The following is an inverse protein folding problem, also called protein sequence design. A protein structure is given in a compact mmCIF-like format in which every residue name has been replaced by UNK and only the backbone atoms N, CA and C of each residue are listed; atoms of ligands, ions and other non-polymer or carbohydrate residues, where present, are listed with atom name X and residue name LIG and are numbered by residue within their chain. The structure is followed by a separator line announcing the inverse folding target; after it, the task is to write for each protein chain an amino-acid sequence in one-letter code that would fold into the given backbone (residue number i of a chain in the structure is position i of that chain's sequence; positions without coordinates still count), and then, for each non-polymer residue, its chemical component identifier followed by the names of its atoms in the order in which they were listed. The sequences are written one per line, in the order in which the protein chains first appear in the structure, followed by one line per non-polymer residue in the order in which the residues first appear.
data_IF_316252198860
#
_entry.id   IF_316252198860
#
_cell.length_a   1.000
_cell.length_b   1.000
_cell.length_c   1.000
_cell.angle_alpha   90.00
_cell.angle_beta   90.00
_cell.angle_gamma   90.00
#
_symmetry.space_group_name_H-M   'P 1'
#
loop_
_entity.id
_entity.type
_entity.pdbx_description
1 polymer ?
#
# COMPACT_ATOMS: atom_id res chain seq x y z
N UNK A 1 12.98 -5.19 20.17
CA UNK A 1 14.25 -4.60 19.04
C UNK A 1 14.83 -4.32 20.23
N UNK A 2 16.29 -4.43 20.02
CA UNK A 2 16.91 -4.33 20.81
C UNK A 2 17.87 -3.02 20.69
N UNK A 3 18.00 -1.78 21.60
CA UNK A 3 18.22 -0.57 21.43
C UNK A 3 19.32 -0.57 22.47
N UNK A 4 20.26 0.48 22.17
CA UNK A 4 21.00 1.28 23.35
C UNK A 4 20.70 2.44 24.23
N UNK A 5 21.03 2.66 25.48
CA UNK A 5 20.25 3.78 26.12
C UNK A 5 19.05 2.91 27.15
N UNK A 6 18.58 4.06 27.48
CA UNK A 6 17.78 3.60 28.87
C UNK A 6 16.32 3.89 28.56
N UNK A 7 16.11 3.78 26.95
CA UNK A 7 14.93 4.07 26.83
C UNK A 7 14.22 2.95 26.07
N UNK A 8 13.16 3.15 26.25
CA UNK A 8 12.29 2.02 25.50
C UNK A 8 11.74 2.29 24.21
N UNK A 9 12.03 1.89 23.17
CA UNK A 9 11.97 2.39 21.58
C UNK A 9 10.07 1.91 21.47
N UNK A 10 8.99 2.66 21.53
CA UNK A 10 7.40 2.08 20.73
C UNK A 10 7.35 2.80 19.93
N UNK A 11 6.50 1.41 18.82
CA UNK A 11 6.21 1.84 17.75
C UNK A 11 4.94 3.13 17.55
N UNK A 12 4.51 4.31 16.71
CA UNK A 12 3.78 5.13 16.72
C UNK A 12 2.30 4.19 16.95
N UNK A 13 2.06 2.96 15.72
CA UNK A 13 1.06 2.44 15.62
C UNK A 13 0.27 1.65 17.28
N UNK A 14 1.02 1.80 18.43
CA UNK A 14 1.12 0.95 19.17
C UNK A 14 0.68 2.18 20.52
N UNK A 15 1.23 3.27 20.24
CA UNK A 15 0.56 4.05 21.40
C UNK A 15 -0.40 4.38 21.63
N UNK A 16 -1.68 3.89 20.97
CA UNK A 16 -3.17 4.14 20.80
C UNK A 16 -3.39 3.12 22.42
N UNK A 17 -2.96 1.87 21.83
CA UNK A 17 -2.96 0.72 22.62
C UNK A 17 -2.07 1.08 24.07
N UNK A 18 -1.14 1.39 24.10
CA UNK A 18 -0.31 1.77 25.54
C UNK A 18 -1.05 3.26 26.01
N UNK A 19 -1.98 4.11 25.63
CA UNK A 19 -2.47 5.58 25.72
C UNK A 19 -0.55 5.75 26.30
N UNK A 20 0.22 5.59 25.29
CA UNK A 20 1.82 6.46 25.13
C UNK A 20 2.33 7.48 24.51
N UNK A 21 2.63 8.63 25.23
CA UNK A 21 2.97 9.72 24.28
C UNK A 21 4.50 9.47 23.97
N UNK A 22 5.26 10.76 23.82
CA UNK A 22 6.86 10.68 24.21
C UNK A 22 6.91 11.99 24.36
N UNK A 23 6.52 12.55 25.42
CA UNK A 23 6.40 14.19 26.56
C UNK A 23 7.22 13.16 27.54
N UNK A 24 7.75 12.18 28.25
CA UNK A 24 8.20 12.02 29.36
C UNK A 24 7.61 10.82 29.86
N UNK A 25 6.66 9.86 29.00
CA UNK A 25 6.10 8.70 29.54
C UNK A 25 7.37 7.57 30.09
N UNK A 26 6.91 7.05 31.22
CA UNK A 26 7.80 5.80 31.96
C UNK A 26 6.92 4.39 31.25
N UNK A 27 7.66 3.51 31.23
CA UNK A 27 6.99 2.00 30.97
C UNK A 27 8.21 1.19 31.79
N UNK A 28 7.40 -0.05 32.45
CA UNK A 28 8.30 -1.02 32.31
C UNK A 28 8.15 -2.16 32.04
N UNK A 29 9.17 -3.13 32.10
CA UNK A 29 9.79 -4.44 31.34
C UNK A 29 9.32 -5.22 32.49
N UNK A 30 8.25 -6.17 32.02
CA UNK A 30 7.79 -7.14 32.70
C UNK A 30 8.19 -8.70 32.34
N UNK A 31 9.10 -9.72 32.67
CA UNK A 31 9.58 -10.87 32.12
C UNK A 31 8.44 -11.96 32.93
N UNK A 32 7.20 -12.46 31.85
CA UNK A 32 6.90 -13.86 32.59
C UNK A 32 7.75 -15.06 32.66
N UNK A 33 7.56 -15.20 33.76
CA UNK A 33 8.55 -17.19 34.21
C UNK A 33 7.78 -18.23 34.29
N UNK A 34 6.45 -18.21 34.43
CA UNK A 34 5.73 -19.28 34.29
C UNK A 34 5.03 -19.31 32.96
N UNK A 35 5.16 -20.89 32.58
CA UNK A 35 4.93 -21.15 31.28
C UNK A 35 3.05 -20.53 31.06
N UNK A 36 2.05 -20.79 31.95
CA UNK A 36 1.16 -20.16 31.80
C UNK A 36 1.03 -19.15 31.56
N UNK A 37 2.07 -18.19 32.41
CA UNK A 37 1.91 -16.48 31.93
C UNK A 37 2.57 -15.87 30.58
N UNK A 38 3.56 -17.05 29.85
CA UNK A 38 4.24 -16.67 29.04
C UNK A 38 2.76 -16.81 27.89
N UNK A 39 2.27 -17.95 28.23
CA UNK A 39 1.28 -18.06 26.90
C UNK A 39 0.12 -16.64 27.09
N UNK A 40 -0.49 -16.92 28.31
CA UNK A 40 -1.27 -15.32 28.21
C UNK A 40 -0.75 -14.18 27.52
N UNK A 41 0.96 -14.19 27.65
CA UNK A 41 1.64 -12.91 26.79
C UNK A 41 0.73 -13.18 25.38
N UNK A 42 1.67 -14.14 25.23
CA UNK A 42 1.55 -14.58 23.83
C UNK A 42 0.58 -14.43 23.06
N UNK A 43 -0.90 -14.76 23.88
CA UNK A 43 -1.96 -15.44 22.92
C UNK A 43 -2.81 -13.47 23.30
N UNK A 44 -3.33 -13.36 24.73
CA UNK A 44 -3.66 -11.70 25.22
C UNK A 44 -3.18 -10.26 24.76
N UNK A 45 -1.65 -10.32 24.54
CA UNK A 45 -0.83 -9.40 24.89
C UNK A 45 0.14 -8.79 23.94
N UNK A 46 -0.31 -9.77 22.70
CA UNK A 46 1.20 -9.60 21.66
C UNK A 46 -0.04 -8.51 20.49
N UNK A 47 0.94 -7.96 20.22
CA UNK A 47 -0.15 -6.71 19.37
C UNK A 47 -0.46 -7.10 18.19
N UNK A 48 0.48 -8.31 17.64
CA UNK A 48 -0.40 -8.63 16.52
C UNK A 48 -1.64 -9.31 16.63
N UNK A 49 -1.62 -9.79 17.90
CA UNK A 49 -3.16 -10.72 18.07
C UNK A 49 -3.92 -9.51 18.53
N UNK A 50 -3.93 -8.44 18.78
CA UNK A 50 -4.97 -7.12 19.02
C UNK A 50 -5.08 -6.22 18.16
N UNK A 51 -5.30 -6.79 17.01
CA UNK A 51 -5.49 -5.66 15.95
C UNK A 51 -6.78 -5.03 15.86
N UNK A 52 -7.72 -5.04 16.85
CA UNK A 52 -9.02 -4.96 17.19
C UNK A 52 -9.42 -4.46 18.52
N UNK A 53 -10.48 -3.44 18.47
CA UNK A 53 -10.53 -3.07 19.71
C UNK A 53 -11.79 -4.06 20.01
N UNK A 54 -11.47 -4.40 21.65
CA UNK A 54 -12.72 -5.31 22.16
C UNK A 54 -13.72 -4.61 22.11
N UNK A 55 -13.96 -3.50 22.09
CA UNK A 55 -15.47 -2.21 22.54
C UNK A 55 -15.99 -2.06 21.33
N UNK A 56 -15.74 -2.03 20.11
CA UNK A 56 -16.27 -1.92 19.12
C UNK A 56 -15.96 -2.42 18.15
N UNK A 57 -15.24 -3.27 17.59
CA UNK A 57 -14.60 -3.58 16.78
C UNK A 57 -13.55 -3.17 15.15
N UNK A 58 -13.38 -2.13 15.75
CA UNK A 58 -12.76 -1.13 14.73
C UNK A 58 -10.93 -1.22 15.25
N UNK A 59 -10.60 -1.38 14.28
CA UNK A 59 -8.73 -1.43 14.22
C UNK A 59 -7.74 -0.54 14.93
N UNK A 60 -7.39 -1.00 16.50
CA UNK A 60 -6.49 -0.39 17.04
C UNK A 60 -5.34 0.51 15.45
N UNK A 61 -4.98 -0.03 15.11
CA UNK A 61 -3.88 0.13 14.14
C UNK A 61 -3.99 0.93 13.08
N UNK A 62 -4.70 2.03 13.64
CA UNK A 62 -4.96 3.16 12.08
C UNK A 62 -4.16 4.47 12.10
N UNK A 63 -3.53 4.52 10.87
CA UNK A 63 -2.58 5.34 10.92
C UNK A 63 -2.70 7.26 11.10
N UNK A 64 -1.21 7.46 12.03
CA UNK A 64 -1.89 9.25 12.14
C UNK A 64 -1.94 10.16 11.07
N UNK A 65 -1.36 11.41 11.35
CA UNK A 65 -1.35 12.40 10.17
C UNK A 65 -0.72 12.30 9.20
N UNK A 66 0.70 11.95 10.24
CA UNK A 66 2.05 11.81 9.46
C UNK A 66 2.12 10.95 8.53
N UNK A 67 1.39 9.69 8.94
CA UNK A 67 1.95 8.30 8.08
C UNK A 67 0.35 8.71 7.31
N UNK A 68 0.00 9.41 6.83
CA UNK A 68 -1.91 9.69 5.83
C UNK A 68 -0.66 10.96 4.90
N UNK A 69 0.05 11.75 5.35
CA UNK A 69 0.77 12.92 4.59
C UNK A 69 1.93 12.20 3.97
N UNK A 70 2.61 11.32 4.39
CA UNK A 70 3.22 10.34 3.65
C UNK A 70 2.44 10.07 2.27
N UNK A 71 1.95 8.86 2.05
CA UNK A 71 1.66 8.55 0.91
C UNK A 71 0.55 9.20 -0.28
N UNK A 72 0.03 10.43 0.73
CA UNK A 72 -0.70 11.13 0.15
C UNK A 72 0.82 12.56 -0.75
N UNK A 73 1.86 12.79 0.07
CA UNK A 73 2.90 13.06 -1.19
C UNK A 73 3.65 12.23 -2.06
N UNK A 74 3.57 10.77 -1.65
CA UNK A 74 4.22 10.39 -2.91
C UNK A 74 3.38 9.75 -4.10
N UNK A 75 2.12 10.08 -3.78
CA UNK A 75 1.09 9.40 -4.83
C UNK A 75 0.95 10.85 -5.12
N UNK A 76 0.73 11.93 -5.27
CA UNK A 76 0.27 13.26 -6.13
C UNK A 76 0.83 12.94 -7.37
N UNK A 77 0.36 13.98 -8.62
CA UNK A 77 1.16 13.90 -9.50
C UNK A 77 1.39 15.33 -9.73
N UNK A 78 2.28 15.95 -10.94
CA UNK A 78 2.77 17.01 -11.00
C UNK A 78 3.10 17.11 -11.98
N UNK A 79 2.84 18.04 -12.74
CA UNK A 79 2.68 18.54 -14.15
C UNK A 79 3.85 19.36 -14.17
N UNK A 80 4.57 18.75 -15.58
CA UNK A 80 5.59 19.52 -15.94
C UNK A 80 7.28 18.85 -15.33
N UNK A 81 6.99 18.14 -14.95
CA UNK A 81 8.05 17.49 -13.75
C UNK A 81 8.40 16.54 -15.06
N UNK A 82 9.86 16.34 -14.56
CA UNK A 82 10.91 16.06 -15.67
C UNK A 82 10.73 14.44 -16.22
N UNK A 83 10.70 14.26 -17.29
CA UNK A 83 9.94 12.66 -17.84
C UNK A 83 8.59 12.35 -17.96
N UNK A 84 7.85 13.35 -18.02
CA UNK A 84 6.48 13.08 -17.95
C UNK A 84 6.18 13.12 -19.59
N UNK A 85 5.41 12.22 -19.54
CA UNK A 85 4.65 11.19 -20.95
C UNK A 85 5.25 9.91 -21.25
N UNK A 86 6.21 10.03 -20.48
CA UNK A 86 7.43 8.52 -20.92
C UNK A 86 6.91 7.31 -21.25
N UNK A 87 6.69 6.23 -21.85
CA UNK A 87 6.49 5.13 -21.59
C UNK A 87 7.33 3.99 -21.27
N UNK A 88 7.46 3.17 -20.25
CA UNK A 88 8.03 2.04 -19.83
C UNK A 88 7.55 0.89 -19.84
N UNK A 89 8.79 0.18 -20.23
CA UNK A 89 8.34 -1.42 -19.99
C UNK A 89 8.13 -2.10 -18.74
N UNK A 90 8.11 -1.16 -17.51
CA UNK A 90 8.36 -2.36 -16.37
C UNK A 90 8.46 -1.26 -15.05
N UNK A 91 8.25 -1.62 -14.41
CA UNK A 91 8.62 -1.10 -13.37
C UNK A 91 10.24 -1.17 -12.64
N UNK A 92 10.97 -1.71 -13.32
CA UNK A 92 12.37 -1.68 -12.58
C UNK A 92 12.92 -0.67 -13.21
N UNK A 93 12.69 -0.55 -15.36
CA UNK A 93 12.61 0.70 -15.88
C UNK A 93 12.49 1.92 -15.59
N UNK A 94 11.45 1.70 -15.05
CA UNK A 94 10.93 3.08 -14.25
C UNK A 94 12.24 3.77 -13.16
N UNK A 95 12.53 2.65 -11.85
CA UNK A 95 13.54 2.91 -11.16
C UNK A 95 14.96 3.21 -11.42
N UNK A 96 15.09 2.37 -12.46
CA UNK A 96 16.43 3.02 -13.46
C UNK A 96 16.48 3.88 -13.49
N UNK A 97 15.33 4.49 -14.41
CA UNK A 97 15.16 6.09 -15.05
C UNK A 97 15.40 6.69 -14.04
N UNK A 98 14.34 6.84 -13.08
CA UNK A 98 14.35 7.35 -11.67
C UNK A 98 15.80 7.80 -11.18
N UNK A 99 16.50 6.53 -10.92
CA UNK A 99 17.88 6.43 -9.96
C UNK A 99 18.93 7.47 -11.39
N UNK A 100 18.67 7.70 -12.41
CA UNK A 100 19.65 8.52 -13.62
C UNK A 100 19.14 9.94 -13.79
N UNK A 101 18.14 10.04 -12.86
CA UNK A 101 17.31 11.70 -13.30
C UNK A 101 16.52 11.93 -14.26
N UNK A 102 16.31 10.65 -14.77
CA UNK A 102 15.10 11.04 -16.61
C UNK A 102 13.88 11.09 -15.99
N UNK A 103 13.38 11.01 -15.03
CA UNK A 103 12.05 10.87 -14.28
C UNK A 103 12.33 11.63 -12.88
N UNK A 104 11.15 12.11 -12.81
CA UNK A 104 10.78 12.50 -11.33
C UNK A 104 9.65 11.92 -11.09
N UNK A 105 9.83 11.59 -9.25
CA UNK A 105 8.96 10.66 -8.45
C UNK A 105 7.22 11.01 -8.80
N UNK A 106 6.90 12.10 -9.28
CA UNK A 106 5.49 12.78 -9.47
C UNK A 106 5.10 12.89 -10.60
N UNK A 107 6.11 12.64 -11.76
CA UNK A 107 5.81 12.99 -13.25
C UNK A 107 4.85 11.43 -13.57
N UNK A 108 3.73 11.85 -14.17
CA UNK A 108 2.81 11.39 -15.17
C UNK A 108 3.75 10.72 -15.94
N UNK A 109 3.67 9.66 -15.89
CA UNK A 109 4.46 8.27 -17.15
C UNK A 109 3.39 6.70 -17.47
N UNK A 110 3.63 6.43 -18.52
CA UNK A 110 2.88 5.25 -19.17
C UNK A 110 3.72 3.81 -18.78
N UNK A 111 3.26 2.61 -18.03
CA UNK A 111 4.05 2.01 -17.43
C UNK A 111 3.08 0.71 -18.48
N UNK A 112 3.77 -0.21 -18.87
CA UNK A 112 3.22 -1.59 -18.90
C UNK A 112 2.95 -2.55 -17.70
N UNK A 113 1.92 -2.77 -17.30
CA UNK A 113 1.62 -3.81 -16.26
C UNK A 113 0.89 -5.13 -17.10
N UNK A 114 2.24 -6.27 -16.21
CA UNK A 114 1.22 -8.13 -17.02
C UNK A 114 1.23 -8.43 -15.75
N UNK A 115 -0.06 -9.13 -15.94
CA UNK A 115 -0.70 -10.51 -14.46
C UNK A 115 -1.20 -11.11 -15.22
N UNK A 116 -1.06 -12.66 -14.50
CA UNK A 116 -2.06 -14.02 -14.90
C UNK A 116 -3.16 -13.74 -14.07
N UNK A 117 -3.93 -13.70 -15.03
CA UNK A 117 -5.15 -14.08 -14.35
C UNK A 117 -6.43 -15.14 -14.75
N UNK A 118 -6.48 -16.47 -13.70
CA UNK A 118 -6.51 -17.84 -13.96
C UNK A 118 -5.98 -18.33 -14.97
N UNK A 119 -4.76 -18.49 -14.91
CA UNK A 119 -4.11 -18.55 -16.16
C UNK A 119 -3.76 -18.51 -17.50
N UNK A 120 -4.51 -17.06 -17.75
CA UNK A 120 -4.42 -16.84 -18.86
C UNK A 120 -3.25 -14.94 -18.57
N UNK A 121 -2.42 -14.40 -19.46
CA UNK A 121 -1.73 -13.12 -19.37
C UNK A 121 -2.67 -12.34 -19.78
N UNK A 122 -2.46 -11.20 -19.17
CA UNK A 122 -2.81 -9.48 -19.31
C UNK A 122 -1.72 -8.60 -19.33
N UNK A 123 -2.02 -8.18 -20.71
CA UNK A 123 -1.20 -6.60 -20.47
C UNK A 123 -1.39 -5.49 -20.88
N UNK A 124 -1.29 -4.50 -20.07
CA UNK A 124 -1.98 -3.15 -20.35
C UNK A 124 -0.79 -2.12 -20.04
N UNK A 125 -1.01 -1.15 -21.00
CA UNK A 125 -0.26 0.09 -20.56
C UNK A 125 -1.08 1.24 -19.87
N UNK A 126 -0.87 1.55 -18.35
CA UNK A 126 -1.21 2.06 -17.15
C UNK A 126 -0.76 3.46 -17.24
N UNK A 127 -1.71 4.04 -16.71
CA UNK A 127 -1.12 5.97 -16.61
C UNK A 127 -0.57 5.63 -14.87
N UNK A 128 0.38 5.76 -14.44
CA UNK A 128 0.84 6.01 -13.39
C UNK A 128 2.08 7.41 -12.96
N UNK A 129 2.48 7.11 -12.06
CA UNK A 129 3.88 7.80 -11.26
C UNK A 129 4.60 7.35 -10.63
N UNK A 130 5.62 6.98 -10.76
CA UNK A 130 6.44 6.25 -9.63
C UNK A 130 6.49 5.84 -8.49
N UNK A 131 5.71 7.78 -7.52
CA UNK A 131 5.64 7.38 -6.43
C UNK A 131 4.45 5.78 -5.85
N UNK A 132 3.05 6.47 -7.00
CA UNK A 132 1.75 5.50 -7.31
C UNK A 132 2.44 3.87 -7.06
N UNK A 133 3.61 3.58 -7.97
CA UNK A 133 4.40 2.43 -8.34
C UNK A 133 4.42 1.73 -7.20
N UNK A 134 5.67 2.53 -6.27
CA UNK A 134 6.28 2.56 -5.14
C UNK A 134 4.94 1.70 -4.17
N UNK A 135 4.46 2.63 -3.88
CA UNK A 135 3.27 2.88 -3.01
C UNK A 135 2.18 1.67 -3.03
N UNK A 136 2.34 0.93 -4.25
CA UNK A 136 1.34 0.00 -4.71
C UNK A 136 1.67 -1.68 -4.40
N UNK A 137 2.98 -1.41 -4.63
CA UNK A 137 4.23 -2.65 -4.69
C UNK A 137 3.75 -3.83 -3.62
N UNK A 138 3.73 -2.92 -2.16
CA UNK A 138 3.36 -3.98 -1.09
C UNK A 138 1.40 -3.91 -0.78
N UNK A 139 0.66 -3.97 -1.69
CA UNK A 139 -0.38 -3.26 -1.12
C UNK A 139 -1.32 -4.75 -2.18
N UNK A 140 -1.83 -5.60 -2.03
CA UNK A 140 -2.43 -6.43 -2.35
C UNK A 140 -3.77 -5.54 -3.46
N UNK A 141 -3.49 -6.27 -4.97
CA UNK A 141 -4.54 -5.87 -6.01
C UNK A 141 -5.64 -6.19 -6.19
N UNK A 142 -5.92 -6.91 -5.01
CA UNK A 142 -7.73 -7.55 -4.75
C UNK A 142 -8.55 -6.55 -3.33
N UNK A 143 -8.00 -5.46 -3.07
CA UNK A 143 -8.85 -5.26 -1.99
C UNK A 143 -10.07 -4.38 -2.80
N UNK A 144 -10.39 -4.09 -3.56
CA UNK A 144 -11.73 -3.20 -4.13
C UNK A 144 -11.73 -1.77 -4.27
N UNK A 145 -10.80 -1.08 -3.85
CA UNK A 145 -10.82 0.46 -4.51
C UNK A 145 -11.25 0.82 -5.34
N UNK A 146 -10.80 -0.19 -6.63
CA UNK A 146 -10.54 -0.38 -7.72
C UNK A 146 -12.09 -1.09 -8.40
N UNK A 147 -13.16 -0.31 -8.68
CA UNK A 147 -13.97 -1.35 -9.62
C UNK A 147 -13.66 -2.15 -10.87
N UNK A 148 -13.49 -3.08 -10.73
CA UNK A 148 -12.58 -4.14 -11.60
C UNK A 148 -13.81 -5.09 -12.57
N UNK A 149 -13.40 -5.06 -14.19
CA UNK A 149 -14.23 -5.53 -14.77
C UNK A 149 -14.24 -7.36 -14.57
N UNK A 150 -15.13 -8.23 -14.57
CA UNK A 150 -14.91 -9.29 -13.93
C UNK A 150 -14.25 -10.30 -15.67
N UNK A 151 -14.16 -11.15 -15.86
CA UNK A 151 -13.46 -11.67 -16.80
C UNK A 151 -14.32 -12.05 -18.35
N UNK A 152 -15.49 -12.35 -17.59
CA UNK A 152 -16.68 -12.34 -18.75
C UNK A 152 -16.51 -10.85 -19.64
N UNK A 153 -16.76 -10.12 -18.49
CA UNK A 153 -16.67 -8.75 -19.26
C UNK A 153 -15.82 -8.05 -20.31
N UNK A 154 -14.79 -8.84 -20.21
CA UNK A 154 -13.64 -8.31 -21.18
C UNK A 154 -13.97 -8.52 -22.37
N UNK A 155 -14.65 -10.14 -22.70
CA UNK A 155 -15.26 -10.01 -23.78
C UNK A 155 -16.18 -9.88 -24.37
N UNK A 156 -16.99 -9.29 -24.28
CA UNK A 156 -18.27 -8.66 -24.12
C UNK A 156 -18.55 -7.80 -25.81
N UNK A 157 -17.38 -7.59 -26.59
CA UNK A 157 -17.33 -7.07 -27.59
C UNK A 157 -18.26 -7.96 -29.06
N UNK A 158 -19.46 -7.38 -29.71
CA UNK A 158 -19.85 -8.24 -30.59
C UNK A 158 -19.26 -8.51 -31.97
N UNK A 159 -18.18 -7.60 -32.47
CA UNK A 159 -17.30 -7.41 -33.42
C UNK A 159 -15.88 -8.35 -33.23
N UNK A 160 -15.96 -8.67 -32.00
CA UNK A 160 -13.95 -9.17 -31.58
C UNK A 160 -15.01 -10.06 -30.32
N UNK A 161 -15.39 -11.08 -30.47
CA UNK A 161 -15.79 -11.57 -29.05
C UNK A 161 -14.63 -12.88 -28.59
N UNK A 162 -13.38 -13.16 -29.34
CA UNK A 162 -12.31 -13.77 -28.89
C UNK A 162 -11.06 -12.80 -28.63
N UNK A 163 -11.47 -11.59 -28.35
CA UNK A 163 -10.38 -10.67 -28.17
C UNK A 163 -11.06 -10.05 -27.14
N UNK A 164 -10.20 -9.19 -25.72
CA UNK A 164 -10.42 -9.03 -24.96
C UNK A 164 -10.21 -7.53 -25.19
N UNK A 165 -11.36 -6.77 -24.95
CA UNK A 165 -11.38 -5.20 -24.99
C UNK A 165 -10.23 -4.68 -24.07
N UNK A 166 -9.78 -3.79 -24.84
CA UNK A 166 -8.09 -3.28 -24.40
C UNK A 166 -8.14 -2.00 -23.38
N UNK A 167 -9.71 -1.52 -23.64
CA UNK A 167 -9.72 -0.40 -22.32
C UNK A 167 -10.36 -1.39 -21.20
N UNK A 168 -11.11 -2.17 -21.36
CA UNK A 168 -11.42 -2.99 -19.59
C UNK A 168 -9.98 -3.84 -19.20
N UNK A 169 -9.37 -4.44 -20.19
CA UNK A 169 -7.87 -4.77 -19.45
C UNK A 169 -7.21 -3.94 -19.19
N UNK A 170 -7.03 -2.53 -19.29
CA UNK A 170 -6.72 -1.66 -18.66
C UNK A 170 -7.33 -1.04 -17.58
N UNK A 171 -8.50 -1.36 -17.19
CA UNK A 171 -9.35 -1.30 -16.23
C UNK A 171 -8.90 -2.05 -14.99
N UNK A 172 -9.09 -3.77 -15.34
CA UNK A 172 -8.31 -4.72 -14.54
C UNK A 172 -7.44 -4.81 -14.29
N UNK A 173 -6.25 -4.28 -15.18
CA UNK A 173 -4.80 -4.32 -14.78
C UNK A 173 -4.39 -2.58 -13.97
N UNK A 174 -5.44 -2.01 -14.12
CA UNK A 174 -5.50 -0.95 -12.83
C UNK A 174 -5.24 -0.89 -11.40
N UNK A 175 -4.23 0.75 -10.94
CA UNK A 175 -3.68 0.20 -9.63
C UNK A 175 -4.32 0.44 -8.56
N UNK A 176 -4.45 -0.27 -7.68
CA UNK A 176 -6.02 -0.08 -6.51
C UNK A 176 -5.57 1.61 -5.69
N UNK A 177 -4.44 1.84 -5.71
CA UNK A 177 -4.22 3.26 -5.32
C UNK A 177 -3.93 4.25 -6.77
N UNK A 178 -4.47 5.01 -7.67
CA UNK A 178 -4.85 5.04 -8.93
C UNK A 178 -4.59 6.58 -8.70
N UNK A 179 -4.92 7.11 -7.89
CA UNK A 179 -5.32 8.73 -7.37
C UNK A 179 -4.72 8.89 -6.47
N UNK A 180 -4.26 10.32 -5.85
CA UNK A 180 -3.36 10.80 -4.57
C UNK A 180 -4.71 10.85 -3.65
N UNK A 181 -3.77 9.96 -2.17
CA UNK A 181 -4.31 9.05 -1.50
C UNK A 181 -4.66 10.21 -0.31
N UNK A 182 -6.01 9.67 0.28
CA UNK A 182 -6.77 10.92 0.93
C UNK A 182 -6.81 10.06 2.55
N UNK A 183 -6.86 10.80 3.74
CA UNK A 183 -7.29 10.29 5.10
C UNK A 183 -8.33 9.20 4.97
N UNK A 184 -9.23 8.73 4.53
CA UNK A 184 -10.01 7.73 4.07
C UNK A 184 -10.68 6.96 3.24
N UNK A 185 -8.91 7.10 2.44
CA UNK A 185 -8.37 5.39 2.00
C UNK A 185 -7.58 4.82 2.49
N UNK A 186 -6.98 5.47 3.71
CA UNK A 186 -6.22 4.65 4.71
C UNK A 186 -6.56 4.33 6.20
N UNK A 187 -8.03 4.45 6.09
CA UNK A 187 -8.47 4.53 7.61
C UNK A 187 -9.90 3.45 7.47
#
# INVERSE_FOLDING_TARGET
VLVEGRALKLHPLNCTAFNADFDGDQMAIHVPLSAEAQAEARILMLSANNLLKPADGRSVTTPGQDMVLGPYWLTIDRAGEVGEGHVFRDFNEVVMAYQNHLVGMHAAIKVRVTREIEGREYSAIIDATLGRLIFNRPIPQDLGFVKRPTIAELYDDPEHPDEPNPEKVKQLLSLEIAVPTRKKDLG
#
